data_IF_115730572529
#
_entry.id   IF_115730572529
#
_cell.length_a   1.000
_cell.length_b   1.000
_cell.length_c   1.000
_cell.angle_alpha   90.00
_cell.angle_beta   90.00
_cell.angle_gamma   90.00
#
_symmetry.space_group_name_H-M   'P 1'
#
loop_
_entity.id
_entity.type
_entity.pdbx_description
1 polymer ?
#
# COMPACT_ATOMS: atom_id res chain seq x y z
N UNK A 1 20.91 -4.98 20.34
CA UNK A 1 21.72 -6.00 20.84
C UNK A 1 22.02 -6.34 22.11
N UNK A 2 21.70 -7.42 22.76
CA UNK A 2 22.16 -8.05 23.55
C UNK A 2 23.54 -7.78 24.14
N UNK A 3 24.08 -7.54 24.78
CA UNK A 3 25.27 -7.60 25.41
C UNK A 3 25.70 -9.54 25.94
N UNK A 4 26.54 -9.64 25.68
CA UNK A 4 26.92 -11.32 25.39
C UNK A 4 27.89 -11.09 26.67
N UNK A 5 28.05 -11.73 28.02
CA UNK A 5 29.64 -11.71 28.83
C UNK A 5 30.02 -13.11 28.47
N UNK A 6 29.59 -13.61 27.68
CA UNK A 6 30.01 -15.13 27.51
C UNK A 6 29.78 -15.95 25.92
N UNK A 7 30.76 -16.67 25.30
CA UNK A 7 30.32 -17.32 24.22
C UNK A 7 30.90 -17.13 22.84
N UNK A 8 30.22 -17.54 21.96
CA UNK A 8 30.86 -17.21 20.10
C UNK A 8 29.87 -15.85 19.71
N UNK A 9 30.51 -15.01 19.68
CA UNK A 9 30.22 -13.69 19.15
C UNK A 9 29.30 -13.97 18.02
N UNK A 10 27.68 -13.86 17.70
CA UNK A 10 26.92 -13.75 16.64
C UNK A 10 27.56 -12.30 15.92
N UNK A 11 28.60 -12.28 15.16
CA UNK A 11 28.39 -11.29 14.25
C UNK A 11 27.96 -10.42 13.11
N UNK A 12 26.13 -11.10 13.18
CA UNK A 12 25.31 -10.96 12.51
C UNK A 12 26.38 -10.32 11.06
N UNK A 13 27.13 -11.23 10.36
CA UNK A 13 27.93 -10.40 9.05
C UNK A 13 27.23 -12.31 8.54
N UNK A 14 26.86 -11.85 6.99
CA UNK A 14 26.35 -12.52 6.02
C UNK A 14 27.56 -12.70 4.74
N UNK A 15 28.01 -13.72 4.28
CA UNK A 15 28.40 -13.96 3.09
C UNK A 15 27.64 -14.17 2.26
N UNK A 16 27.09 -13.25 1.10
CA UNK A 16 25.82 -13.71 -0.07
C UNK A 16 26.75 -13.50 -1.39
N UNK A 17 26.56 -14.11 -2.08
CA UNK A 17 26.33 -14.08 -3.63
C UNK A 17 24.53 -13.03 -4.17
N UNK A 18 24.84 -11.74 -4.80
CA UNK A 18 23.81 -10.99 -5.36
C UNK A 18 22.50 -11.98 -5.61
N UNK A 19 23.06 -13.38 -6.55
CA UNK A 19 21.97 -13.88 -6.49
C UNK A 19 21.26 -14.76 -5.10
N UNK A 20 22.04 -14.99 -4.66
CA UNK A 20 21.80 -16.03 -3.27
C UNK A 20 21.25 -15.15 -2.63
N UNK A 21 21.65 -13.77 -2.33
CA UNK A 21 20.90 -12.77 -1.11
C UNK A 21 19.12 -12.59 -1.72
N UNK A 22 18.89 -12.64 -2.67
CA UNK A 22 17.75 -12.36 -3.65
C UNK A 22 16.68 -13.84 -3.56
N UNK A 23 17.61 -15.05 -3.52
CA UNK A 23 16.65 -16.28 -3.31
C UNK A 23 16.39 -16.57 -2.22
N UNK A 24 17.40 -16.41 -1.16
CA UNK A 24 17.02 -16.18 0.09
C UNK A 24 15.99 -14.86 0.57
N UNK A 25 16.26 -13.75 0.43
CA UNK A 25 15.89 -12.40 0.66
C UNK A 25 14.04 -12.63 0.07
N UNK A 26 13.88 -12.65 -1.28
CA UNK A 26 13.32 -12.54 -1.84
C UNK A 26 12.17 -13.88 -2.55
N UNK A 27 13.00 -14.77 -2.25
CA UNK A 27 12.49 -16.19 -2.84
C UNK A 27 12.32 -15.69 -4.44
N UNK A 28 13.11 -15.19 -4.60
CA UNK A 28 12.98 -15.41 -6.79
C UNK A 28 14.08 -15.29 -7.45
N UNK A 29 14.30 -15.94 -8.25
CA UNK A 29 15.81 -15.75 -9.39
C UNK A 29 16.09 -14.73 -10.28
N UNK A 30 17.40 -14.20 -9.56
CA UNK A 30 17.09 -12.52 -10.30
C UNK A 30 17.34 -12.96 -11.91
N UNK A 31 17.97 -14.18 -12.50
CA UNK A 31 17.97 -14.75 -13.47
C UNK A 31 16.51 -14.68 -15.03
N UNK A 32 15.66 -14.79 -13.96
CA UNK A 32 13.94 -14.46 -15.05
C UNK A 32 13.99 -13.19 -14.91
N UNK A 33 13.10 -12.86 -15.78
CA UNK A 33 12.41 -11.64 -16.02
C UNK A 33 11.18 -11.42 -14.41
N UNK A 34 11.00 -9.95 -13.78
CA UNK A 34 10.27 -9.99 -13.39
C UNK A 34 9.28 -9.62 -13.77
N UNK A 35 7.70 -10.31 -13.52
CA UNK A 35 6.59 -10.46 -14.27
C UNK A 35 5.66 -9.26 -13.07
N UNK A 36 4.81 -9.40 -13.47
CA UNK A 36 3.39 -8.24 -12.84
C UNK A 36 2.98 -9.23 -11.84
N UNK A 37 2.52 -10.61 -11.63
CA UNK A 37 2.30 -11.41 -10.54
C UNK A 37 3.63 -11.34 -9.48
N UNK A 38 4.99 -11.22 -10.24
CA UNK A 38 6.42 -11.50 -9.50
C UNK A 38 6.00 -9.92 -8.38
N UNK A 39 5.90 -9.08 -9.34
CA UNK A 39 5.89 -7.78 -8.17
C UNK A 39 4.30 -7.14 -7.27
N UNK A 40 3.39 -8.47 -7.64
CA UNK A 40 2.24 -8.05 -6.71
C UNK A 40 2.50 -8.98 -5.51
N UNK A 41 3.48 -9.93 -5.28
CA UNK A 41 3.77 -10.68 -4.46
C UNK A 41 5.18 -10.26 -3.67
N UNK A 42 5.70 -9.28 -4.50
CA UNK A 42 7.25 -8.92 -2.99
C UNK A 42 6.77 -8.18 -2.30
N UNK A 43 7.43 -8.06 -0.68
CA UNK A 43 6.89 -7.17 0.30
C UNK A 43 7.05 -6.04 0.43
N UNK A 44 6.52 -5.16 0.32
CA UNK A 44 7.09 -3.49 0.14
C UNK A 44 8.26 -3.48 0.86
N UNK A 45 8.32 -4.24 2.28
CA UNK A 45 9.07 -3.73 3.59
C UNK A 45 10.48 -4.41 3.15
N UNK A 46 10.49 -5.49 2.16
CA UNK A 46 11.72 -5.91 1.86
C UNK A 46 12.26 -5.29 0.49
N UNK A 47 11.50 -4.48 -0.46
CA UNK A 47 11.55 -3.80 -1.27
C UNK A 47 11.77 -1.96 -1.03
N UNK A 48 11.76 -2.00 0.16
CA UNK A 48 11.84 -0.94 1.03
C UNK A 48 13.40 -0.81 1.33
N UNK A 49 13.43 -2.00 2.06
CA UNK A 49 14.70 -2.58 2.32
C UNK A 49 16.37 -2.29 1.58
N UNK A 50 15.95 -2.89 0.33
CA UNK A 50 17.24 -3.08 -0.42
C UNK A 50 17.69 -1.56 -1.41
N UNK A 51 16.29 -0.68 -1.74
CA UNK A 51 15.82 0.47 -2.24
C UNK A 51 16.69 1.49 -1.23
N UNK A 52 16.42 1.69 0.16
CA UNK A 52 16.62 2.72 0.44
C UNK A 52 17.75 2.50 2.07
N UNK A 53 18.01 1.39 1.56
CA UNK A 53 20.02 0.64 2.38
C UNK A 53 20.77 1.52 1.88
N UNK A 54 21.64 1.97 2.92
CA UNK A 54 22.88 2.23 2.49
C UNK A 54 24.11 1.34 1.67
N UNK A 55 24.62 1.72 0.54
CA UNK A 55 25.55 0.46 0.09
C UNK A 55 26.91 1.15 0.58
N UNK A 56 27.81 0.80 1.44
CA UNK A 56 28.99 1.39 1.29
C UNK A 56 30.29 1.22 0.84
N UNK A 57 30.36 -0.13 -0.66
CA UNK A 57 31.04 -0.46 -1.10
C UNK A 57 30.05 -1.53 -2.54
N UNK A 58 30.76 -0.73 -3.65
CA UNK A 58 29.74 -1.98 -4.85
C UNK A 58 30.94 -2.32 -6.11
N UNK A 59 31.55 -3.37 -5.58
CA UNK A 59 32.82 -4.13 -6.47
C UNK A 59 32.31 -5.20 -6.84
N UNK A 60 30.95 -5.33 -7.02
CA UNK A 60 30.24 -6.75 -7.73
C UNK A 60 29.16 -6.06 -8.42
N UNK A 61 28.50 -5.22 -8.69
CA UNK A 61 27.30 -4.32 -9.32
C UNK A 61 26.31 -4.82 -8.62
N UNK A 62 26.02 -4.70 -7.32
CA UNK A 62 24.53 -4.68 -6.77
C UNK A 62 23.75 -3.22 -6.75
N UNK A 63 24.35 -2.13 -7.14
CA UNK A 63 23.76 -0.91 -7.20
C UNK A 63 23.13 -1.14 -8.69
N UNK A 64 23.60 -1.70 -9.12
CA UNK A 64 22.62 -1.64 -10.77
C UNK A 64 21.42 -2.66 -11.02
N UNK A 65 22.02 -3.69 -9.90
CA UNK A 65 21.07 -4.95 -9.76
C UNK A 65 19.50 -4.24 -8.94
N UNK A 66 19.71 -3.38 -8.04
CA UNK A 66 18.89 -2.77 -7.38
C UNK A 66 18.59 -1.61 -7.90
N UNK A 67 18.85 -1.32 -8.82
CA UNK A 67 18.39 0.01 -9.94
C UNK A 67 16.56 -0.40 -9.90
N UNK A 68 16.61 -1.97 -10.80
CA UNK A 68 15.38 -2.44 -11.55
C UNK A 68 14.42 -2.24 -10.03
N UNK A 69 14.58 -2.34 -9.17
CA UNK A 69 13.66 -2.55 -8.22
C UNK A 69 13.43 -1.18 -7.36
N UNK A 70 13.82 0.46 -7.91
CA UNK A 70 13.94 1.18 -7.69
C UNK A 70 12.03 1.56 -7.03
N UNK A 71 11.59 1.66 -8.10
CA UNK A 71 9.65 1.38 -8.05
C UNK A 71 9.10 0.52 -8.58
N UNK A 72 8.32 0.09 -8.53
CA UNK A 72 7.08 -0.94 -9.17
C UNK A 72 6.55 0.20 -10.70
N UNK A 73 6.91 -0.99 -11.85
CA UNK A 73 6.22 -0.73 -13.03
C UNK A 73 4.95 0.09 -13.19
N UNK A 74 5.21 0.90 -14.15
CA UNK A 74 4.10 1.79 -14.37
C UNK A 74 2.56 1.17 -14.16
N UNK A 75 2.42 0.22 -14.85
CA UNK A 75 0.98 -0.50 -14.85
C UNK A 75 0.94 -1.60 -13.90
N UNK A 76 2.26 -2.52 -12.84
CA UNK A 76 1.89 -2.77 -11.18
C UNK A 76 1.32 -1.89 -10.65
N UNK A 77 2.00 -0.50 -10.73
CA UNK A 77 1.85 0.67 -9.89
C UNK A 77 -0.13 1.15 -10.17
N UNK A 78 -0.12 1.24 -11.24
CA UNK A 78 -1.79 1.57 -11.48
C UNK A 78 -2.78 0.79 -10.96
N UNK A 79 -2.20 -1.17 -10.92
CA UNK A 79 -3.25 -1.95 -10.68
C UNK A 79 -3.49 -1.38 -9.06
N UNK A 80 -2.01 -1.22 -8.26
CA UNK A 80 -2.05 -1.20 -6.92
C UNK A 80 -2.85 -0.56 -6.61
N UNK A 81 -3.06 1.28 -7.37
CA UNK A 81 -3.63 2.34 -7.12
C UNK A 81 -5.43 2.04 -7.20
N UNK A 82 -5.31 1.37 -8.31
CA UNK A 82 -6.82 1.19 -8.55
C UNK A 82 -7.42 0.14 -7.45
N UNK A 83 -6.77 -1.22 -7.18
CA UNK A 83 -6.79 -1.70 -6.07
C UNK A 83 -7.05 -1.25 -4.67
N UNK A 84 -6.18 0.03 -3.87
CA UNK A 84 -6.48 0.97 -3.14
C UNK A 84 -8.17 1.83 -3.15
N UNK A 85 -8.07 2.18 -4.26
CA UNK A 85 -9.27 3.16 -4.31
C UNK A 85 -10.52 1.90 -4.57
N UNK A 86 -10.20 0.87 -5.08
CA UNK A 86 -11.66 0.29 -4.90
C UNK A 86 -11.89 -0.38 -3.40
N UNK A 87 -10.61 -0.75 -2.74
CA UNK A 87 -10.86 -0.92 -0.89
C UNK A 87 -11.57 0.15 -0.66
N UNK A 88 -11.13 0.92 -0.50
CA UNK A 88 -11.75 2.26 -0.15
C UNK A 88 -13.63 2.68 -0.17
N UNK A 89 -13.81 2.15 -1.60
CA UNK A 89 -15.34 2.21 -2.06
C UNK A 89 -15.97 1.24 -1.65
N UNK A 90 -15.43 0.34 -1.48
CA UNK A 90 -16.01 -1.42 -0.66
C UNK A 90 -16.02 -1.09 0.53
N UNK A 91 -15.77 0.14 1.13
CA UNK A 91 -15.96 -0.29 2.83
C UNK A 91 -15.87 1.51 3.21
N UNK A 92 -15.99 2.45 2.50
CA UNK A 92 -16.56 3.99 2.78
C UNK A 92 -17.63 4.44 3.28
N UNK A 93 -18.45 3.17 3.01
CA UNK A 93 -20.00 3.45 3.34
C UNK A 93 -20.42 2.70 4.67
N UNK A 94 -19.61 1.71 5.27
CA UNK A 94 -19.95 0.69 6.11
C UNK A 94 -19.80 1.44 7.90
N UNK A 95 -18.95 2.36 8.05
CA UNK A 95 -18.19 3.30 9.01
C UNK A 95 -19.71 4.08 9.71
N UNK A 96 -20.19 5.04 8.72
CA UNK A 96 -21.42 5.48 9.00
C UNK A 96 -22.13 4.59 9.20
N UNK A 97 -22.68 3.51 8.73
CA UNK A 97 -23.75 2.33 8.73
C UNK A 97 -23.39 1.58 10.28
N UNK A 98 -22.36 0.93 10.62
CA UNK A 98 -21.82 1.07 12.14
C UNK A 98 -22.29 2.18 12.92
N UNK A 99 -22.10 2.73 12.76
CA UNK A 99 -22.21 4.16 14.07
C UNK A 99 -24.06 4.38 13.97
N UNK A 100 -24.61 4.49 12.97
CA UNK A 100 -26.08 5.12 13.23
C UNK A 100 -27.03 3.83 13.99
N UNK A 101 -26.29 2.79 14.13
CA UNK A 101 -27.02 1.86 14.86
C UNK A 101 -25.97 1.77 16.31
N UNK A 102 -25.66 2.64 16.42
CA UNK A 102 -25.11 2.01 17.98
C UNK A 102 -23.68 1.58 18.26
N UNK A 103 -23.03 1.03 16.66
CA UNK A 103 -22.24 0.92 16.94
C UNK A 103 -20.94 1.36 16.62
N UNK A 104 -20.17 2.23 18.07
CA UNK A 104 -19.14 3.03 17.56
C UNK A 104 -17.66 2.48 17.51
N UNK A 105 -17.61 0.82 18.35
CA UNK A 105 -16.40 0.08 17.84
C UNK A 105 -16.21 -0.21 16.64
N UNK A 106 -17.37 -1.10 15.84
CA UNK A 106 -17.69 -1.43 14.51
C UNK A 106 -16.83 -0.10 13.76
N UNK A 107 -17.78 0.82 14.01
CA UNK A 107 -17.27 2.14 13.15
C UNK A 107 -15.52 2.90 13.38
N UNK A 108 -15.32 2.96 14.38
CA UNK A 108 -13.86 2.75 15.10
C UNK A 108 -12.90 2.11 14.07
N UNK A 109 -13.36 0.62 14.36
CA UNK A 109 -12.66 -0.03 13.37
C UNK A 109 -12.01 -0.02 11.92
N UNK A 110 -13.90 0.00 11.49
CA UNK A 110 -13.89 0.25 9.87
C UNK A 110 -12.86 2.19 9.52
N UNK A 111 -13.18 2.68 10.33
CA UNK A 111 -12.87 3.83 9.99
C UNK A 111 -10.94 3.87 10.24
N UNK A 112 -10.70 2.56 11.16
CA UNK A 112 -9.11 2.93 10.78
C UNK A 112 -8.49 1.87 9.96
N UNK A 113 -9.46 0.95 9.19
CA UNK A 113 -8.76 0.43 8.21
C UNK A 113 -8.89 0.97 7.08
N UNK A 114 -10.42 2.23 6.83
CA UNK A 114 -10.00 3.43 5.94
C UNK A 114 -9.09 4.18 5.55
N UNK A 115 -8.56 4.46 7.03
CA UNK A 115 -7.02 5.55 7.86
C UNK A 115 -5.79 5.12 6.85
N UNK A 116 -6.14 3.40 7.16
CA UNK A 116 -4.83 2.47 6.99
C UNK A 116 -4.59 2.62 5.06
N UNK A 117 -5.96 2.40 4.46
CA UNK A 117 -5.71 2.18 3.22
C UNK A 117 -5.79 3.70 2.51
N UNK A 118 -5.95 4.74 3.10
CA UNK A 118 -5.73 5.91 2.30
C UNK A 118 -4.43 6.72 2.40
N UNK A 119 -3.55 6.26 4.16
CA UNK A 119 -2.04 6.25 3.98
C UNK A 119 -1.40 5.84 2.96
N UNK A 120 -1.62 4.19 2.55
CA UNK A 120 -0.98 3.48 1.65
C UNK A 120 -1.56 4.17 0.47
N UNK A 121 -2.63 4.52 -0.18
CA UNK A 121 -3.07 4.73 -1.15
C UNK A 121 -1.64 6.38 -0.85
N UNK A 122 -1.44 7.16 -0.54
CA UNK A 122 -0.49 8.53 -0.46
C UNK A 122 0.75 7.84 -0.69
N UNK A 123 1.16 6.64 0.13
CA UNK A 123 2.67 5.96 -0.15
C UNK A 123 3.03 5.47 -1.69
N UNK A 124 1.70 5.17 -2.49
CA UNK A 124 2.06 4.75 -3.60
C UNK A 124 2.01 5.90 -4.90
N UNK A 125 1.05 7.12 -4.01
CA UNK A 125 1.19 8.36 -5.10
C UNK A 125 2.41 9.00 -5.02
N UNK A 126 2.74 8.88 -3.92
CA UNK A 126 4.56 9.83 -3.82
C UNK A 126 5.76 9.18 -3.97
N UNK A 127 5.02 7.31 -4.63
CA UNK A 127 5.81 6.54 -5.33
C UNK A 127 7.39 5.73 -3.81
N UNK A 128 6.33 5.80 -2.69
CA UNK A 128 7.63 5.19 -1.83
C UNK A 128 6.84 3.62 -1.19
N UNK A 129 8.12 3.20 -0.80
CA UNK A 129 7.24 1.75 -0.93
C UNK A 129 7.63 1.95 0.97
N UNK A 130 6.13 0.98 1.34
CA UNK A 130 5.58 1.34 2.77
C UNK A 130 6.38 0.44 3.64
N UNK A 131 6.75 0.82 4.75
CA UNK A 131 7.60 0.02 5.71
C UNK A 131 6.80 -0.97 6.53
N UNK A 132 7.62 -1.68 7.23
CA UNK A 132 7.38 -2.83 8.35
C UNK A 132 6.21 -2.11 9.06
N UNK A 133 4.99 -2.78 10.10
CA UNK A 133 4.08 -1.95 10.56
C UNK A 133 4.51 -1.06 11.83
N UNK A 134 5.46 -1.51 12.87
CA UNK A 134 5.90 -0.33 13.51
C UNK A 134 6.52 0.88 12.78
N UNK A 135 6.85 0.69 11.87
CA UNK A 135 7.16 2.21 11.34
C UNK A 135 6.50 3.01 10.56
N UNK A 136 4.96 2.49 10.14
CA UNK A 136 4.01 3.14 9.16
C UNK A 136 3.97 4.58 9.14
N UNK A 137 3.40 5.14 10.51
CA UNK A 137 3.37 6.47 11.08
C UNK A 137 4.41 7.11 11.08
N UNK A 138 5.16 6.99 11.27
CA UNK A 138 6.58 7.44 11.35
C UNK A 138 7.29 7.57 10.16
N UNK A 139 7.38 6.87 9.03
CA UNK A 139 6.90 7.19 7.50
C UNK A 139 6.09 7.44 7.05
N UNK A 140 5.32 7.77 7.16
CA UNK A 140 4.09 8.35 6.56
C UNK A 140 4.60 9.85 6.97
N UNK A 141 4.89 10.26 8.20
CA UNK A 141 5.49 11.91 8.19
C UNK A 141 6.37 12.39 7.46
N UNK A 142 6.73 11.34 6.94
CA UNK A 142 8.04 11.99 5.93
C UNK A 142 7.63 12.29 4.44
N UNK A 143 6.38 12.01 4.15
CA UNK A 143 5.27 12.06 2.97
C UNK A 143 5.16 13.83 3.11
N UNK A 144 5.45 14.20 1.83
CA UNK A 144 4.90 15.56 1.40
C UNK A 144 3.51 16.23 2.02
N UNK A 145 2.59 15.02 1.76
CA UNK A 145 1.31 15.26 1.99
C UNK A 145 0.86 15.24 3.54
N UNK A 146 2.01 14.42 4.51
CA UNK A 146 1.58 14.44 5.62
C UNK A 146 1.24 15.69 6.58
N UNK A 147 2.07 16.66 6.43
CA UNK A 147 1.74 17.95 7.41
C UNK A 147 0.00 18.21 7.30
N UNK A 148 -0.54 18.03 5.92
CA UNK A 148 -2.18 18.47 5.68
C UNK A 148 -3.02 17.48 6.51
N UNK A 149 -2.52 15.86 6.14
CA UNK A 149 -3.38 14.39 6.48
C UNK A 149 -2.98 14.03 7.53
N UNK A 150 -1.77 13.93 8.16
CA UNK A 150 -1.70 13.73 9.31
C UNK A 150 -2.78 14.27 10.77
N UNK A 151 -2.80 15.65 10.68
CA UNK A 151 -3.61 15.95 11.61
C UNK A 151 -5.18 15.61 11.66
N UNK A 152 -5.68 15.17 10.39
CA UNK A 152 -7.12 15.09 9.87
C UNK A 152 -7.09 13.43 10.10
N UNK A 153 -6.10 12.42 9.92
CA UNK A 153 -6.19 11.46 10.97
C UNK A 153 -6.13 11.19 11.75
N UNK A 154 -5.01 11.66 12.68
CA UNK A 154 -5.30 11.50 14.32
C UNK A 154 -6.72 12.04 14.48
N UNK A 155 -7.66 13.12 14.19
CA UNK A 155 -8.78 13.22 14.37
C UNK A 155 -10.00 12.10 14.18
N UNK A 156 -9.58 11.53 12.83
CA UNK A 156 -10.45 10.21 12.45
C UNK A 156 -10.53 9.01 13.67
N UNK A 157 -8.94 8.80 14.24
CA UNK A 157 -8.51 7.67 14.98
C UNK A 157 -9.30 8.31 16.48
N UNK A 158 -8.99 9.57 17.12
CA UNK A 158 -9.45 9.89 18.12
C UNK A 158 -11.05 9.94 18.44
N UNK A 159 -11.95 10.15 17.30
CA UNK A 159 -13.29 10.49 17.35
C UNK A 159 -13.84 9.64 18.10
N UNK A 160 -14.74 9.97 19.29
CA UNK A 160 -15.92 9.90 20.15
C UNK A 160 -17.14 9.07 19.59
N UNK A 161 -17.32 9.81 18.38
CA UNK A 161 -19.19 9.48 17.58
C UNK A 161 -18.60 9.21 16.19
N UNK A 162 -19.72 8.30 15.60
CA UNK A 162 -19.41 8.38 14.48
C UNK A 162 -19.57 9.35 12.99
N UNK A 163 -20.12 10.78 13.49
CA UNK A 163 -20.31 11.50 12.64
C UNK A 163 -19.31 12.71 12.53
N UNK A 164 -18.43 12.87 14.00
CA UNK A 164 -17.18 13.83 13.76
C UNK A 164 -16.21 12.82 13.55
N UNK A 165 -16.22 11.33 13.45
CA UNK A 165 -15.38 10.66 12.71
C UNK A 165 -15.33 10.59 10.69
N UNK A 166 -16.85 10.53 10.31
CA UNK A 166 -17.25 10.97 8.87
C UNK A 166 -17.13 12.51 8.41
N UNK A 167 -17.33 13.69 9.90
CA UNK A 167 -16.42 14.37 9.23
C UNK A 167 -14.83 14.79 8.59
N UNK A 168 -14.17 14.03 9.41
CA UNK A 168 -12.84 14.43 9.02
C UNK A 168 -12.61 13.26 8.21
N UNK A 169 -12.76 11.96 8.13
CA UNK A 169 -12.91 10.75 6.98
C UNK A 169 -13.14 11.48 5.75
N UNK A 170 -14.65 12.39 5.66
CA UNK A 170 -14.65 13.29 4.52
C UNK A 170 -13.87 14.02 4.18
N UNK A 171 -12.80 14.88 4.94
CA UNK A 171 -11.80 15.93 4.39
C UNK A 171 -10.50 14.72 4.03
N UNK A 172 -10.10 13.96 4.23
CA UNK A 172 -9.28 12.79 4.32
C UNK A 172 -9.48 12.44 2.90
N UNK A 173 -11.06 11.74 2.44
CA UNK A 173 -11.85 11.72 1.36
C UNK A 173 -10.86 12.59 -0.12
N UNK A 174 -11.66 14.06 0.13
CA UNK A 174 -11.35 14.69 -0.61
C UNK A 174 -9.94 15.34 -0.91
N UNK A 175 -8.98 15.25 -0.36
CA UNK A 175 -7.56 15.68 -0.20
C UNK A 175 -7.07 14.65 -1.10
N UNK A 176 -6.98 13.31 -0.58
CA UNK A 176 -6.51 12.14 -1.19
C UNK A 176 -6.95 11.98 -3.01
N UNK A 177 -8.16 12.44 -2.64
CA UNK A 177 -9.08 12.33 -4.32
C UNK A 177 -8.41 13.80 -5.59
N UNK A 178 -8.14 14.48 -4.70
CA UNK A 178 -7.28 16.23 -5.93
C UNK A 178 -5.60 15.53 -5.16
N UNK A 179 -5.25 14.54 -4.16
CA UNK A 179 -3.71 14.41 -4.68
C UNK A 179 -3.15 13.13 -5.86
N UNK A 180 -4.46 12.32 -5.97
CA UNK A 180 -5.19 11.68 -6.99
C UNK A 180 -5.16 12.47 -8.56
N UNK A 181 -5.85 13.65 -8.90
CA UNK A 181 -5.73 14.24 -9.82
C UNK A 181 -4.78 14.74 -10.38
N UNK A 182 -3.81 15.39 -9.35
CA UNK A 182 -2.46 15.80 -9.44
C UNK A 182 -1.67 15.08 -10.16
N UNK A 183 -1.74 13.68 -9.97
CA UNK A 183 -1.03 12.73 -10.86
C UNK A 183 -1.34 12.78 -12.02
N UNK A 184 -2.23 12.91 -12.78
CA UNK A 184 -2.48 13.17 -13.76
C UNK A 184 -2.91 11.87 -15.12
N UNK A 185 -2.84 10.72 -14.26
CA UNK A 185 -2.81 9.58 -14.43
C UNK A 185 -3.99 9.25 -15.50
N UNK A 186 -5.58 10.27 -15.05
CA UNK A 186 -6.57 9.73 -15.44
C UNK A 186 -7.05 11.17 -16.36
N UNK A 187 -8.26 10.86 -16.55
CA UNK A 187 -8.92 12.65 -16.84
C UNK A 187 -9.07 13.02 -14.93
N UNK A 188 -9.63 14.43 -14.91
CA UNK A 188 -9.83 14.98 -13.68
C UNK A 188 -10.93 14.14 -13.23
N UNK A 189 -10.78 13.58 -12.50
CA UNK A 189 -12.33 12.91 -11.14
C UNK A 189 -13.08 14.02 -10.08
N UNK A 190 -14.27 13.90 -9.96
CA UNK A 190 -14.64 14.35 -8.90
C UNK A 190 -13.74 14.67 -7.58
N UNK A 191 -13.70 15.42 -7.12
CA UNK A 191 -12.57 15.43 -5.67
C UNK A 191 -13.83 16.05 -4.51
N UNK A 192 -14.79 15.56 -4.56
CA UNK A 192 -16.01 16.29 -3.30
C UNK A 192 -16.91 14.56 -3.01
N UNK A 193 -16.72 14.69 -1.59
CA UNK A 193 -17.62 13.80 -0.96
C UNK A 193 -19.25 14.30 -1.59
N UNK A 194 -19.60 12.94 -1.07
CA UNK A 194 -21.11 12.65 -2.02
C UNK A 194 -22.09 12.14 -0.65
N UNK A 195 -23.52 12.37 -1.15
CA UNK A 195 -24.18 10.97 -0.14
C UNK A 195 -24.00 9.75 -0.84
N UNK A 196 -23.93 8.97 -0.02
CA UNK A 196 -24.10 7.06 -0.33
C UNK A 196 -25.46 6.96 -1.08
N UNK A 197 -26.12 7.47 -2.53
CA UNK A 197 -27.19 7.21 -2.70
C UNK A 197 -28.13 7.90 -2.26
N UNK A 198 -29.18 7.19 -1.79
CA UNK A 198 -29.92 8.27 -0.70
C UNK A 198 -29.85 7.83 0.58
N UNK A 199 -28.72 7.16 1.45
CA UNK A 199 -28.51 7.30 2.91
C UNK A 199 -27.47 8.70 2.80
N UNK A 200 -27.33 8.79 4.13
CA UNK A 200 -26.85 10.17 4.55
C UNK A 200 -25.20 9.66 5.06
N UNK A 201 -24.69 9.12 4.61
CA UNK A 201 -23.31 9.01 4.46
C UNK A 201 -22.34 8.89 3.51
N UNK A 202 -21.54 10.23 4.03
CA UNK A 202 -19.86 10.82 2.78
C UNK A 202 -19.40 9.99 2.63
N UNK A 203 -19.38 9.76 0.85
CA UNK A 203 -18.19 8.86 0.41
C UNK A 203 -17.89 9.61 -1.37
N UNK A 204 -16.25 9.25 -1.51
CA UNK A 204 -15.92 9.56 -2.28
C UNK A 204 -15.83 8.93 -4.26
N UNK A 205 -15.88 7.61 -3.72
CA UNK A 205 -16.26 6.84 -4.92
C UNK A 205 -17.56 6.93 -5.92
N UNK A 206 -18.98 7.15 -5.51
CA UNK A 206 -19.80 7.29 -5.88
C UNK A 206 -19.99 7.38 -7.31
N UNK A 207 -19.19 9.00 -7.51
CA UNK A 207 -19.42 9.52 -8.78
C UNK A 207 -18.04 9.30 -9.17
N UNK A 208 -16.81 9.31 -8.42
CA UNK A 208 -15.27 9.12 -8.68
C UNK A 208 -15.10 8.20 -9.54
N UNK A 209 -14.98 6.94 -9.41
CA UNK A 209 -14.93 5.55 -9.80
C UNK A 209 -13.77 5.69 -10.16
N UNK A 210 -12.91 6.06 -9.32
CA UNK A 210 -11.05 6.61 -9.70
C UNK A 210 -10.20 5.09 -10.18
N UNK A 211 -10.96 3.55 -9.46
CA UNK A 211 -10.91 2.55 -9.46
C UNK A 211 -11.10 1.86 -10.77
N UNK A 212 -11.63 2.20 -11.77
CA UNK A 212 -12.09 2.14 -13.49
C UNK A 212 -11.59 3.18 -14.10
N UNK A 213 -11.35 4.48 -13.66
CA UNK A 213 -10.92 5.20 -14.50
C UNK A 213 -9.07 4.86 -14.82
N UNK A 214 -8.54 4.62 -13.49
CA UNK A 214 -7.28 4.13 -13.48
C UNK A 214 -7.04 2.74 -14.41
N UNK A 215 -7.69 1.99 -14.44
CA UNK A 215 -7.88 0.65 -15.21
C UNK A 215 -7.77 0.34 -16.63
N UNK A 216 -8.44 1.32 -17.31
CA UNK A 216 -8.28 2.05 -18.63
C UNK A 216 -7.62 2.50 -18.96
N UNK A 217 -6.35 2.76 -18.05
CA UNK A 217 -5.23 3.52 -18.83
C UNK A 217 -3.79 2.10 -18.40
N UNK A 218 -4.19 1.18 -17.87
CA UNK A 218 -3.96 0.20 -18.00
C UNK A 218 -3.42 -0.74 -19.59
N UNK A 219 -2.00 -0.52 -20.15
CA UNK A 219 -1.60 -1.52 -21.24
C UNK A 219 -1.02 -2.43 -21.66
N UNK A 220 -0.10 -2.98 -20.12
CA UNK A 220 -0.16 -4.15 -19.99
C UNK A 220 -0.79 -5.24 -20.55
N UNK A 221 -1.02 -6.25 -21.07
CA UNK A 221 -1.56 -7.41 -21.72
C UNK A 221 -1.40 -8.31 -20.33
N UNK A 222 -1.13 -8.36 -19.71
CA UNK A 222 -0.69 -9.25 -17.94
C UNK A 222 -1.27 -8.40 -17.11
N UNK A 223 -1.39 -7.32 -17.01
CA UNK A 223 -1.79 -6.67 -15.98
C UNK A 223 -3.08 -6.06 -16.04
N UNK A 224 -3.79 -5.91 -17.10
CA UNK A 224 -4.93 -5.79 -18.09
C UNK A 224 -5.92 -7.41 -16.98
N UNK A 225 -5.30 -8.10 -17.49
CA UNK A 225 -5.81 -9.54 -17.08
C UNK A 225 -6.30 -10.26 -15.62
N UNK A 226 -5.15 -9.19 -15.15
CA UNK A 226 -5.59 -8.89 -13.20
C UNK A 226 -6.72 -8.23 -13.22
N UNK A 227 -6.54 -7.02 -13.67
CA UNK A 227 -7.59 -5.83 -13.29
C UNK A 227 -9.47 -6.60 -14.03
N UNK A 228 -8.98 -7.39 -14.97
CA UNK A 228 -10.40 -7.60 -15.25
C UNK A 228 -11.04 -8.80 -14.34
N UNK A 229 -10.09 -9.69 -13.57
CA UNK A 229 -10.69 -10.85 -12.60
C UNK A 229 -10.70 -10.03 -11.43
N UNK A 230 -10.02 -9.28 -10.73
CA UNK A 230 -10.24 -8.63 -9.62
C UNK A 230 -9.39 -7.75 -9.22
N UNK A 231 -9.62 -6.79 -8.31
CA UNK A 231 -8.86 -5.71 -7.89
C UNK A 231 -8.05 -5.93 -6.61
N UNK A 232 -7.61 -7.42 -6.06
CA UNK A 232 -7.20 -7.81 -5.28
C UNK A 232 -6.13 -7.53 -4.31
N UNK A 233 -5.16 -6.83 -5.41
CA UNK A 233 -4.29 -5.51 -4.87
C UNK A 233 -2.78 -6.54 -4.64
N UNK A 234 -1.97 -5.91 -4.14
CA UNK A 234 -0.32 -6.81 -3.99
C UNK A 234 -0.67 -7.42 -2.00
N UNK A 235 0.18 -8.48 -1.69
CA UNK A 235 0.27 -9.27 -0.65
C UNK A 235 0.29 -8.10 0.65
N UNK A 236 0.80 -7.37 0.83
CA UNK A 236 0.28 -5.95 1.69
C UNK A 236 -0.64 -5.64 1.62
N UNK A 237 -1.51 -5.24 0.53
CA UNK A 237 -3.11 -4.92 0.32
C UNK A 237 -4.15 -5.93 0.56
N UNK A 238 -3.87 -7.16 0.39
CA UNK A 238 -4.96 -8.44 0.88
C UNK A 238 -5.07 -9.07 2.65
N UNK A 239 -3.61 -8.66 2.77
CA UNK A 239 -3.46 -9.63 4.18
C UNK A 239 -2.21 -8.77 5.39
N UNK A 240 -3.03 -9.05 6.27
CA UNK A 240 -2.46 -8.25 7.22
C UNK A 240 -1.86 -9.45 8.40
N UNK A 241 -1.65 -10.53 7.86
CA UNK A 241 -0.70 -11.97 8.42
C UNK A 241 0.67 -11.42 8.18
N UNK A 242 1.34 -11.26 9.49
CA UNK A 242 2.87 -11.15 9.49
C UNK A 242 3.67 -12.41 9.07
N UNK A 243 2.95 -13.40 9.51
CA UNK A 243 3.60 -14.90 8.72
C UNK A 243 3.67 -15.10 7.26
N UNK A 244 2.64 -14.12 6.14
CA UNK A 244 2.32 -14.21 5.05
C UNK A 244 3.19 -12.83 4.29
N UNK A 245 3.57 -11.90 5.27
CA UNK A 245 4.01 -10.70 5.03
C UNK A 245 5.70 -10.43 4.97
N UNK A 246 5.89 -11.03 6.16
CA UNK A 246 7.35 -11.26 6.28
C UNK A 246 8.38 -12.56 5.70
N UNK A 247 7.61 -13.20 5.49
CA UNK A 247 8.35 -14.65 5.09
C UNK A 247 8.22 -15.02 3.42
N UNK A 248 9.45 -14.91 3.01
CA UNK A 248 9.53 -14.97 1.73
C UNK A 248 8.83 -16.36 0.65
N UNK A 249 8.74 -17.27 1.69
CA UNK A 249 8.49 -18.37 0.53
C UNK A 249 7.15 -18.76 0.69
N UNK A 250 6.36 -17.90 1.12
CA UNK A 250 4.57 -17.78 0.45
C UNK A 250 4.42 -17.57 -0.78
N UNK A 251 5.42 -16.60 -0.92
CA UNK A 251 6.10 -16.44 -2.68
C UNK A 251 4.95 -16.62 -3.42
N UNK A 252 5.85 -18.21 -3.49
CA UNK A 252 5.42 -18.98 -4.42
C UNK A 252 3.88 -19.87 -4.67
N UNK A 253 3.42 -19.86 -3.89
CA UNK A 253 2.05 -19.97 -3.35
C UNK A 253 0.89 -18.97 -4.01
N UNK A 254 1.47 -17.70 -3.28
CA UNK A 254 0.81 -16.61 -3.30
C UNK A 254 0.40 -15.99 -4.91
N UNK A 255 1.61 -16.31 -5.40
CA UNK A 255 1.81 -16.00 -7.01
C UNK A 255 0.04 -16.74 -7.81
N UNK A 256 0.23 -17.74 -7.49
CA UNK A 256 -1.16 -18.38 -7.94
C UNK A 256 -2.57 -17.75 -8.08
N UNK A 257 -2.42 -16.52 -6.87
CA UNK A 257 -3.56 -15.21 -7.04
C UNK A 257 -3.62 -14.66 -8.44
N UNK A 258 -2.64 -14.71 -9.18
CA UNK A 258 -2.45 -13.51 -10.39
C UNK A 258 -2.15 -14.32 -11.94
N UNK A 259 -2.41 -16.05 -11.44
CA UNK A 259 -2.42 -16.60 -13.17
C UNK A 259 -3.86 -16.80 -13.09
#
# INVERSE_FOLDING_TARGET
LEDIDGGAVNHRVEILTIRGFFLDYFNFDLRLSVEPADWLTFQEQKLRTITAGAIYHDGIGLQKTLGGFSYYPRDVWLYLLASGWNRIGQEEHLMGRAGIVGDEIGSAIIASRLVRDLMRLCFLMEKQYAPYPKWFGKAFSQLKCADELSPVFKKVLSAETWQEREKFLAQAYEYVAEMHNALEITEPLPAKVEKFFSRPFLVIHVQGNFASAICERITDPAVKRLAERRLIGSVDQFSDSTDIVAEPNWRTILRAFYE
#
